data_IF_422126108815
#
_entry.id   IF_422126108815
#
_cell.length_a   1.000
_cell.length_b   1.000
_cell.length_c   1.000
_cell.angle_alpha   90.00
_cell.angle_beta   90.00
_cell.angle_gamma   90.00
#
_symmetry.space_group_name_H-M   'P 1'
#
loop_
_entity.id
_entity.type
_entity.pdbx_description
1 polymer ?
#
# COMPACT_ATOMS: atom_id res chain seq x y z
N UNK A 1 -5.14 -16.12 -39.70
CA UNK A 1 -4.99 -15.11 -39.32
C UNK A 1 -4.63 -14.56 -38.11
N UNK A 2 -3.61 -13.62 -37.19
CA UNK A 2 -3.04 -13.42 -35.94
C UNK A 2 -3.87 -12.37 -35.52
N UNK A 3 -4.47 -11.66 -35.98
CA UNK A 3 -5.57 -10.51 -35.40
C UNK A 3 -6.43 -11.30 -35.05
N UNK A 4 -7.54 -12.19 -35.69
CA UNK A 4 -8.54 -13.28 -35.45
C UNK A 4 -8.26 -13.80 -34.17
N UNK A 5 -6.97 -14.58 -34.07
CA UNK A 5 -6.98 -15.40 -32.96
C UNK A 5 -6.43 -14.60 -31.84
N UNK A 6 -6.04 -13.48 -31.10
CA UNK A 6 -6.31 -12.09 -30.52
C UNK A 6 -7.16 -12.02 -30.25
N UNK A 7 -8.34 -11.28 -31.29
CA UNK A 7 -9.46 -11.29 -30.38
C UNK A 7 -10.66 -12.35 -29.70
N UNK A 8 -9.80 -13.86 -30.39
CA UNK A 8 -11.01 -14.85 -29.99
C UNK A 8 -10.40 -15.25 -28.58
N UNK A 9 -9.25 -14.64 -28.43
CA UNK A 9 -8.42 -14.50 -27.15
C UNK A 9 -8.86 -13.61 -26.15
N UNK A 10 -8.98 -13.00 -26.47
CA UNK A 10 -10.00 -12.02 -25.77
C UNK A 10 -11.57 -12.35 -25.30
N UNK A 11 -12.22 -12.71 -26.65
CA UNK A 11 -13.72 -13.19 -26.40
C UNK A 11 -13.56 -14.25 -25.20
N UNK A 12 -12.60 -15.01 -24.66
CA UNK A 12 -12.29 -16.02 -23.89
C UNK A 12 -11.92 -15.74 -22.53
N UNK A 13 -10.75 -14.71 -22.66
CA UNK A 13 -10.65 -14.64 -21.52
C UNK A 13 -11.18 -13.10 -20.69
N UNK A 14 -11.42 -12.42 -21.77
CA UNK A 14 -11.55 -10.84 -21.52
C UNK A 14 -10.83 -10.01 -22.07
N UNK A 15 -11.23 -8.61 -22.10
CA UNK A 15 -10.32 -7.81 -23.06
C UNK A 15 -9.37 -7.26 -21.77
N UNK A 16 -8.05 -6.42 -22.25
CA UNK A 16 -7.34 -6.09 -21.47
C UNK A 16 -7.78 -4.35 -20.72
N UNK A 17 -7.79 -4.63 -19.15
CA UNK A 17 -8.11 -3.54 -18.79
C UNK A 17 -7.37 -2.20 -19.25
N UNK A 18 -8.10 -1.04 -18.82
CA UNK A 18 -7.33 0.14 -19.17
C UNK A 18 -6.33 0.75 -17.99
N UNK A 19 -5.10 0.94 -18.30
CA UNK A 19 -4.28 0.85 -17.39
C UNK A 19 -4.46 2.61 -16.94
N UNK A 20 -3.98 3.27 -15.52
CA UNK A 20 -3.76 4.48 -15.43
C UNK A 20 -3.39 5.24 -16.13
N UNK A 21 -3.13 6.57 -16.29
CA UNK A 21 -2.22 6.73 -17.43
C UNK A 21 -0.81 7.47 -16.88
N UNK A 22 -0.35 7.25 -15.53
CA UNK A 22 0.49 7.16 -14.83
C UNK A 22 2.05 5.96 -14.97
N UNK A 23 1.19 4.48 -14.99
CA UNK A 23 1.90 3.60 -15.25
C UNK A 23 2.57 3.35 -16.75
N UNK A 24 1.58 4.61 -17.40
CA UNK A 24 2.52 4.29 -19.20
C UNK A 24 3.90 5.54 -19.07
N UNK A 25 4.38 6.23 -17.85
CA UNK A 25 5.35 6.56 -17.44
C UNK A 25 6.24 5.97 -16.92
N UNK A 26 7.69 6.94 -17.21
CA UNK A 26 8.75 6.14 -16.16
C UNK A 26 8.72 5.74 -14.87
N UNK A 27 9.80 5.00 -14.14
CA UNK A 27 9.04 3.95 -13.10
C UNK A 27 11.11 4.16 -12.49
N UNK A 28 11.12 4.78 -11.29
CA UNK A 28 11.82 4.44 -10.19
C UNK A 28 11.45 3.11 -9.09
N UNK A 29 12.52 2.38 -9.61
CA UNK A 29 12.72 1.24 -8.44
C UNK A 29 14.14 0.73 -7.85
N UNK A 30 14.39 0.57 -7.18
CA UNK A 30 15.58 -0.31 -6.34
C UNK A 30 15.62 -0.72 -4.96
N UNK A 31 16.18 -1.91 -5.52
CA UNK A 31 16.07 -2.90 -4.10
C UNK A 31 17.04 -2.05 -3.09
N UNK A 32 16.65 -1.11 -1.93
CA UNK A 32 17.95 -0.31 -1.12
C UNK A 32 16.58 0.15 0.05
N UNK A 33 17.28 -0.01 1.30
CA UNK A 33 16.36 0.12 2.81
C UNK A 33 15.85 2.07 2.26
N UNK A 34 15.55 2.24 1.68
CA UNK A 34 15.02 3.54 1.66
C UNK A 34 14.49 4.20 3.38
N UNK A 35 15.01 5.09 3.98
CA UNK A 35 14.10 5.96 5.17
C UNK A 35 13.12 6.90 4.01
N UNK A 36 12.06 7.00 5.26
CA UNK A 36 11.30 8.55 4.59
C UNK A 36 11.75 9.51 4.08
N UNK A 37 12.85 9.59 5.04
CA UNK A 37 13.53 10.87 4.74
C UNK A 37 14.32 11.08 3.63
N UNK A 38 15.35 9.60 3.01
CA UNK A 38 15.95 9.69 1.99
C UNK A 38 14.91 9.54 0.65
N UNK A 39 13.90 8.51 0.90
CA UNK A 39 13.38 8.80 0.00
C UNK A 39 12.48 10.42 -0.71
N UNK A 40 12.03 10.84 -0.14
CA UNK A 40 11.13 12.46 -0.05
C UNK A 40 12.51 13.41 -0.40
N UNK A 41 14.69 13.31 -0.29
CA UNK A 41 15.29 13.88 -0.63
C UNK A 41 15.71 13.27 -2.70
N UNK A 42 15.27 11.69 -2.87
CA UNK A 42 15.35 11.50 -4.03
C UNK A 42 14.47 12.11 -5.04
N UNK A 43 12.90 12.21 -4.36
CA UNK A 43 12.15 13.20 -4.97
C UNK A 43 12.49 14.36 -5.40
N UNK A 44 13.04 14.79 -4.65
CA UNK A 44 13.57 16.38 -4.77
C UNK A 44 14.18 16.26 -6.08
N UNK A 45 15.16 15.62 -5.62
CA UNK A 45 16.57 15.25 -6.64
C UNK A 45 16.38 15.19 -8.26
N UNK A 46 14.93 14.23 -8.45
CA UNK A 46 14.09 14.43 -9.38
C UNK A 46 13.50 15.56 -9.72
N UNK A 47 13.14 16.84 -8.65
CA UNK A 47 12.31 17.91 -9.14
C UNK A 47 13.63 18.83 -10.16
N UNK A 48 14.65 18.67 -9.19
CA UNK A 48 16.07 19.39 -9.21
C UNK A 48 16.50 19.77 -10.38
N UNK A 49 16.52 18.33 -10.94
CA UNK A 49 17.47 17.96 -11.67
C UNK A 49 16.24 17.92 -13.40
N UNK A 50 14.89 18.77 -13.43
CA UNK A 50 13.84 18.56 -14.01
C UNK A 50 14.13 17.06 -14.96
N UNK A 51 14.29 16.06 -14.22
CA UNK A 51 13.47 15.04 -14.58
C UNK A 51 11.91 14.59 -14.02
N UNK A 52 10.93 14.84 -15.02
CA UNK A 52 9.80 14.04 -14.74
C UNK A 52 9.94 12.55 -14.06
N UNK A 53 8.83 12.48 -13.10
CA UNK A 53 9.17 10.88 -12.20
C UNK A 53 7.10 10.55 -12.27
N UNK A 54 7.44 9.55 -12.74
CA UNK A 54 5.81 8.90 -13.14
C UNK A 54 5.12 8.26 -11.59
N UNK A 55 6.20 7.45 -11.57
CA UNK A 55 5.80 6.20 -10.43
C UNK A 55 7.42 6.41 -9.55
N UNK A 56 7.47 6.59 -8.65
CA UNK A 56 8.48 5.87 -7.38
C UNK A 56 8.00 4.90 -6.77
N UNK A 57 8.71 3.46 -6.67
CA UNK A 57 8.37 2.58 -5.95
C UNK A 57 9.49 1.86 -4.70
N UNK A 58 8.37 1.86 -3.48
CA UNK A 58 9.29 1.41 -2.42
C UNK A 58 9.41 -0.37 -2.26
N UNK A 59 11.36 -0.51 -2.60
CA UNK A 59 10.99 -1.56 -2.43
C UNK A 59 11.49 -2.35 -1.01
N UNK A 60 11.27 -3.34 -0.50
CA UNK A 60 11.41 -4.18 0.52
C UNK A 60 11.40 -3.95 1.89
N UNK A 61 12.20 -2.78 2.39
CA UNK A 61 12.96 -2.75 3.40
C UNK A 61 11.49 -1.94 4.42
N UNK A 62 10.49 -1.45 3.37
CA UNK A 62 9.46 -0.53 3.90
C UNK A 62 9.13 -1.70 4.84
N UNK A 63 8.70 -2.89 4.97
CA UNK A 63 8.02 -4.04 5.48
C UNK A 63 9.51 -4.43 6.27
N UNK A 64 9.00 -5.49 7.51
CA UNK A 64 10.06 -5.93 8.20
C UNK A 64 10.59 -7.35 7.44
N UNK A 65 11.78 -7.21 7.29
CA UNK A 65 12.37 -8.08 6.54
C UNK A 65 13.49 -8.58 7.79
N UNK A 66 14.09 -8.06 8.51
CA UNK A 66 14.75 -8.96 9.29
C UNK A 66 14.22 -9.37 10.63
N UNK A 67 13.42 -10.47 10.59
CA UNK A 67 12.61 -11.44 11.41
C UNK A 67 13.07 -12.50 11.71
N UNK A 68 12.79 -12.86 13.24
CA UNK A 68 13.15 -14.23 14.07
C UNK A 68 12.96 -15.36 13.25
N UNK A 69 13.81 -16.63 12.76
CA UNK A 69 14.27 -17.75 12.16
C UNK A 69 12.61 -18.23 12.20
N UNK A 70 11.92 -18.61 13.12
CA UNK A 70 10.43 -18.81 13.12
C UNK A 70 9.38 -18.30 12.48
N UNK A 71 9.46 -16.98 12.26
CA UNK A 71 8.59 -16.34 11.96
C UNK A 71 9.00 -15.99 10.24
N UNK A 72 9.62 -16.26 9.67
CA UNK A 72 9.57 -16.24 7.93
C UNK A 72 11.53 -15.82 7.62
N UNK A 73 11.40 -15.56 6.63
CA UNK A 73 12.39 -15.40 5.60
C UNK A 73 12.49 -13.96 5.78
N UNK A 74 11.52 -13.05 5.73
CA UNK A 74 11.64 -11.55 5.84
C UNK A 74 11.38 -11.00 4.52
N UNK A 75 10.80 -11.98 3.41
CA UNK A 75 11.33 -11.30 1.85
C UNK A 75 9.49 -11.41 1.46
N UNK A 76 8.66 -10.97 2.70
CA UNK A 76 7.20 -10.43 2.40
C UNK A 76 6.65 -9.96 3.36
N UNK A 77 5.74 -9.06 3.53
CA UNK A 77 4.98 -8.54 4.80
C UNK A 77 4.26 -7.32 4.47
N UNK A 78 3.23 -6.85 5.14
CA UNK A 78 2.20 -5.98 5.43
C UNK A 78 2.59 -4.93 6.38
N UNK A 79 3.53 -5.58 7.23
CA UNK A 79 3.80 -4.85 8.25
C UNK A 79 4.97 -3.95 8.19
N UNK A 80 4.53 -2.29 7.53
CA UNK A 80 5.80 -1.09 7.92
C UNK A 80 6.93 -1.15 8.66
N UNK A 81 8.30 -0.44 8.34
CA UNK A 81 9.38 -0.95 9.58
C UNK A 81 9.13 0.34 9.81
N UNK A 82 8.81 0.56 10.96
CA UNK A 82 9.26 1.98 11.80
C UNK A 82 9.94 2.96 11.84
N UNK A 83 11.75 1.82 12.13
CA UNK A 83 13.07 2.52 12.17
C UNK A 83 12.59 3.28 10.58
N UNK A 84 12.43 2.86 9.41
CA UNK A 84 12.66 3.85 8.39
C UNK A 84 11.25 4.75 7.63
N UNK A 85 10.04 3.94 8.13
CA UNK A 85 9.04 4.88 8.19
C UNK A 85 8.36 5.25 9.57
N UNK A 86 8.58 5.96 10.29
CA UNK A 86 7.67 6.10 11.70
C UNK A 86 6.92 6.36 11.29
N UNK A 87 5.99 7.07 10.75
CA UNK A 87 5.00 7.71 9.99
C UNK A 87 4.50 7.01 8.34
N UNK A 88 3.94 5.94 8.41
CA UNK A 88 3.97 5.47 7.14
C UNK A 88 2.86 6.50 6.20
N UNK A 89 1.81 6.63 6.99
CA UNK A 89 0.53 7.55 6.23
C UNK A 89 1.01 8.95 6.38
N UNK A 90 1.75 9.55 6.23
CA UNK A 90 2.55 10.94 6.22
C UNK A 90 3.77 10.45 4.96
N UNK A 91 4.30 9.84 4.90
CA UNK A 91 5.30 9.05 4.00
C UNK A 91 4.95 8.97 2.89
N UNK A 92 3.08 8.02 2.86
CA UNK A 92 2.48 7.82 1.58
C UNK A 92 1.54 8.99 1.04
N UNK A 93 1.61 9.94 1.91
CA UNK A 93 0.90 11.57 1.18
C UNK A 93 2.06 11.90 0.50
N UNK A 94 3.44 12.18 1.04
CA UNK A 94 4.31 12.97 0.18
C UNK A 94 5.14 11.56 -1.09
N UNK A 95 4.89 10.58 -0.99
CA UNK A 95 4.79 9.88 -2.31
C UNK A 95 3.72 10.21 -3.34
N UNK A 96 3.68 10.63 -4.43
CA UNK A 96 3.15 10.86 -5.48
C UNK A 96 2.23 10.01 -6.00
N UNK A 97 1.48 10.24 -6.93
CA UNK A 97 -0.07 9.12 -7.00
C UNK A 97 0.82 7.95 -8.17
N UNK A 98 1.20 6.96 -7.03
CA UNK A 98 1.93 6.35 -7.91
C UNK A 98 2.88 4.59 -7.20
N UNK A 99 3.30 5.48 -5.66
CA UNK A 99 4.05 5.04 -4.66
C UNK A 99 2.73 3.66 -4.19
N UNK A 100 3.67 2.45 -4.55
CA UNK A 100 2.94 1.59 -3.78
C UNK A 100 3.65 0.43 -3.19
N UNK A 101 3.76 0.19 -2.25
CA UNK A 101 4.61 -0.76 -1.51
C UNK A 101 4.48 -2.12 -2.68
N UNK A 102 5.73 -2.57 -3.12
CA UNK A 102 5.50 -3.74 -3.48
C UNK A 102 5.51 -4.96 -2.56
N UNK A 103 4.18 -5.19 -2.35
CA UNK A 103 3.42 -5.96 -1.69
C UNK A 103 3.57 -7.31 -2.02
N UNK A 104 4.40 -7.98 -2.13
CA UNK A 104 4.71 -9.28 -2.71
C UNK A 104 4.11 -10.52 -1.71
N UNK A 105 3.46 -11.64 -2.80
CA UNK A 105 2.83 -12.70 -1.54
C UNK A 105 3.73 -13.41 -0.20
N UNK A 106 3.23 -13.64 0.42
CA UNK A 106 4.21 -14.68 1.03
C UNK A 106 4.93 -15.44 0.75
N UNK A 107 6.30 -16.06 1.22
CA UNK A 107 6.96 -16.88 0.40
C UNK A 107 6.45 -18.23 1.55
N UNK A 108 5.89 -19.14 0.70
CA UNK A 108 5.48 -20.67 1.22
C UNK A 108 3.92 -20.41 1.21
N UNK A 109 3.69 -19.25 0.87
CA UNK A 109 1.88 -19.36 0.33
C UNK A 109 1.39 -19.28 2.21
N UNK A 110 1.71 -18.46 2.97
CA UNK A 110 0.96 -17.79 4.44
C UNK A 110 1.34 -16.72 4.92
N UNK A 111 0.30 -16.34 5.77
CA UNK A 111 0.49 -14.94 6.37
C UNK A 111 0.46 -15.39 7.86
N UNK A 112 1.57 -14.71 8.18
CA UNK A 112 2.44 -15.31 9.53
C UNK A 112 1.83 -14.13 10.68
N UNK A 113 2.14 -14.33 11.72
CA UNK A 113 1.21 -13.90 12.70
C UNK A 113 1.54 -12.72 13.46
N UNK A 114 2.64 -12.28 13.20
CA UNK A 114 3.63 -10.88 13.56
C UNK A 114 3.04 -9.76 12.99
N UNK A 115 2.25 -10.19 11.58
CA UNK A 115 1.52 -8.98 10.63
C UNK A 115 0.66 -8.16 11.59
N UNK A 116 0.60 -6.86 11.21
CA UNK A 116 -0.41 -6.14 12.34
C UNK A 116 -2.10 -6.61 11.60
N UNK A 117 -2.30 -6.81 10.36
CA UNK A 117 -3.15 -7.12 9.62
C UNK A 117 -3.29 -8.57 10.04
N UNK A 118 -2.53 -9.74 10.63
CA UNK A 118 -3.01 -10.66 11.32
C UNK A 118 -4.15 -11.11 12.02
N UNK A 119 -4.80 -10.25 13.12
CA UNK A 119 -5.22 -10.65 14.05
C UNK A 119 -6.81 -10.42 13.31
N UNK A 120 -7.10 -9.43 12.14
CA UNK A 120 -8.52 -9.41 11.59
C UNK A 120 -8.59 -10.73 10.72
N UNK A 121 -7.75 -10.82 9.86
CA UNK A 121 -7.45 -12.01 8.39
C UNK A 121 -7.48 -12.77 9.21
N UNK A 122 -7.15 -13.19 10.51
CA UNK A 122 -7.25 -14.68 11.46
C UNK A 122 -8.88 -15.06 11.85
N UNK A 123 -9.49 -13.66 12.48
CA UNK A 123 -10.75 -14.20 12.67
C UNK A 123 -11.83 -14.02 11.27
N UNK A 124 -11.54 -13.31 9.93
CA UNK A 124 -11.97 -13.98 8.55
C UNK A 124 -11.97 -15.15 8.17
N UNK A 125 -11.11 -15.61 8.34
CA UNK A 125 -10.39 -17.20 7.86
C UNK A 125 -10.58 -18.37 9.12
N UNK A 126 -11.53 -17.95 9.85
CA UNK A 126 -11.94 -18.45 11.13
C UNK A 126 -11.06 -19.43 11.94
N UNK A 127 -9.68 -18.79 12.08
CA UNK A 127 -8.56 -18.90 13.12
C UNK A 127 -8.43 -18.27 14.32
N UNK A 128 -7.95 -18.67 15.36
CA UNK A 128 -8.13 -17.89 16.64
C UNK A 128 -6.83 -17.12 16.81
N UNK A 129 -7.05 -16.26 16.78
CA UNK A 129 -5.39 -15.04 16.47
C UNK A 129 -4.44 -15.65 17.61
N UNK A 130 -5.12 -15.91 18.82
CA UNK A 130 -4.18 -16.16 19.46
C UNK A 130 -3.40 -17.19 19.78
N UNK A 131 -3.89 -18.00 18.85
CA UNK A 131 -2.77 -19.56 18.38
C UNK A 131 -1.14 -18.89 17.56
N UNK A 132 -1.22 -17.81 17.21
CA UNK A 132 -0.42 -17.83 16.54
C UNK A 132 -0.46 -18.46 15.20
N UNK A 133 -1.13 -18.87 14.50
CA UNK A 133 -1.21 -20.12 13.69
C UNK A 133 -1.23 -19.31 12.32
N UNK A 134 -0.03 -19.44 11.58
CA UNK A 134 0.19 -19.01 10.26
C UNK A 134 -1.20 -19.31 9.25
N UNK A 135 -1.88 -17.97 8.25
CA UNK A 135 -3.16 -18.13 7.67
C UNK A 135 -2.81 -18.77 6.22
N UNK A 136 -2.78 -20.06 6.10
CA UNK A 136 -2.63 -19.95 4.20
C UNK A 136 -2.96 -19.12 3.63
N UNK A 137 -2.18 -19.09 2.43
CA UNK A 137 -3.04 -18.66 1.35
C UNK A 137 -3.15 -18.87 0.45
N UNK A 138 -4.32 -19.12 0.15
CA UNK A 138 -5.14 -20.05 -1.07
C UNK A 138 -6.18 -18.89 -1.86
N UNK A 139 -5.14 -18.63 -3.07
CA UNK A 139 -5.81 -17.17 -3.64
C UNK A 139 -6.97 -17.99 -4.39
N UNK A 140 -7.64 -18.89 -4.26
CA UNK A 140 -8.73 -19.41 -4.95
C UNK A 140 -9.84 -19.29 -3.63
N UNK A 141 -9.76 -19.14 -2.78
CA UNK A 141 -10.34 -19.33 -1.54
C UNK A 141 -10.82 -17.30 -1.37
N UNK A 142 -12.03 -17.00 -2.44
CA UNK A 142 -12.58 -15.84 -2.30
C UNK A 142 -12.44 -15.08 -0.80
N UNK A 143 -12.84 -15.54 0.60
CA UNK A 143 -12.58 -14.71 2.03
C UNK A 143 -11.54 -14.37 1.83
N UNK A 144 -10.32 -15.33 0.97
CA UNK A 144 -9.26 -15.11 1.79
C UNK A 144 -8.75 -13.84 0.72
N UNK A 145 -9.24 -13.79 -0.47
CA UNK A 145 -8.51 -12.97 -1.25
C UNK A 145 -9.67 -11.36 -0.89
N UNK A 146 -10.45 -11.65 -0.61
CA UNK A 146 -11.19 -10.46 -0.03
C UNK A 146 -10.40 -9.76 1.48
N UNK A 147 -9.76 -10.35 2.19
CA UNK A 147 -9.36 -10.33 3.42
C UNK A 147 -8.37 -9.68 2.93
N UNK A 148 -7.29 -10.00 1.86
CA UNK A 148 -5.93 -9.50 1.63
C UNK A 148 -5.93 -8.26 0.99
N UNK A 149 -7.44 -7.71 0.51
CA UNK A 149 -7.52 -6.88 -0.70
C UNK A 149 -7.87 -5.54 0.30
N UNK A 150 -8.69 -6.52 1.34
CA UNK A 150 -9.46 -4.79 2.32
C UNK A 150 -8.51 -5.00 4.05
N UNK A 151 -8.32 -5.87 4.14
CA UNK A 151 -7.05 -5.59 5.56
C UNK A 151 -5.99 -5.78 5.16
N UNK A 152 -5.27 -5.48 4.22
CA UNK A 152 -3.81 -6.29 3.61
C UNK A 152 -3.33 -4.52 4.04
N UNK A 153 -1.99 -4.77 3.05
CA UNK A 153 -0.87 -3.59 3.45
C UNK A 153 -1.38 -1.83 3.10
N UNK A 154 -2.78 -1.79 2.51
CA UNK A 154 -2.83 -0.33 1.71
C UNK A 154 -4.10 0.19 2.54
N UNK A 155 -4.73 -0.57 4.07
CA UNK A 155 -5.94 0.10 4.28
C UNK A 155 -5.51 0.76 5.59
N UNK A 156 -5.29 2.23 5.34
CA UNK A 156 -5.05 3.15 6.90
C UNK A 156 -6.32 2.91 7.72
N UNK A 157 -6.68 2.59 9.07
CA UNK A 157 -7.54 2.77 9.58
C UNK A 157 -8.40 3.54 9.55
N UNK A 158 -9.47 4.01 8.73
CA UNK A 158 -10.56 4.76 8.68
C UNK A 158 -10.90 4.89 10.13
N UNK A 159 -10.28 5.57 10.99
CA UNK A 159 -10.97 6.40 12.49
C UNK A 159 -11.29 7.33 12.12
N UNK A 160 -12.89 7.12 12.06
CA UNK A 160 -13.55 8.32 11.76
C UNK A 160 -13.49 9.10 12.94
N UNK A 161 -12.78 10.45 12.75
CA UNK A 161 -13.13 11.36 13.54
C UNK A 161 -14.13 11.83 13.93
N UNK A 162 -15.21 11.68 15.54
CA UNK A 162 -15.62 12.32 15.25
C UNK A 162 -16.22 13.71 15.71
N UNK A 163 -16.20 14.42 14.78
CA UNK A 163 -16.68 16.12 14.78
C UNK A 163 -17.67 16.21 16.12
N UNK A 164 -17.68 16.01 17.35
CA UNK A 164 -18.42 16.70 18.23
C UNK A 164 -18.26 18.49 18.02
N UNK A 165 -19.46 18.79 18.11
CA UNK A 165 -20.11 20.21 17.68
C UNK A 165 -19.99 21.09 18.66
N UNK A 166 -19.12 21.73 18.72
CA UNK A 166 -18.85 23.28 19.56
C UNK A 166 -19.12 24.17 19.44
N UNK A 167 -20.82 24.92 19.38
CA UNK A 167 -20.84 26.07 19.07
C UNK A 167 -20.48 27.18 19.95
N UNK A 168 -20.08 28.17 19.87
CA UNK A 168 -19.41 29.38 20.19
C UNK A 168 -19.05 30.58 19.60
N UNK A 169 -19.60 31.43 18.68
CA UNK A 169 -20.60 32.15 18.76
C UNK A 169 -19.86 33.54 18.64
N UNK A 170 -19.03 34.34 18.34
CA UNK A 170 -18.93 35.84 18.59
C UNK A 170 -19.23 36.28 16.74
N UNK A 171 -19.81 37.48 16.85
CA UNK A 171 -19.91 38.46 15.56
C UNK A 171 -18.74 39.45 15.93
N UNK A 172 -18.50 39.75 14.78
CA UNK A 172 -17.97 40.91 14.31
C UNK A 172 -17.58 41.34 13.11
N UNK A 173 -18.86 42.32 12.47
CA UNK A 173 -18.68 42.48 11.45
C UNK A 173 -17.71 43.56 10.94
N UNK A 174 -17.11 43.62 9.38
CA UNK A 174 -16.47 44.68 8.62
C UNK A 174 -16.47 44.64 7.43
N UNK A 175 -17.68 45.31 6.83
CA UNK A 175 -17.87 45.70 5.17
C UNK A 175 -16.64 47.07 5.05
N UNK A 176 -16.04 46.73 4.42
CA UNK A 176 -15.10 47.78 3.15
C UNK A 176 -14.13 47.33 2.35
N UNK A 177 -13.88 47.01 0.98
CA UNK A 177 -14.69 48.27 -0.19
C UNK A 177 -14.08 47.81 -1.19
N UNK A 178 -14.47 48.38 -2.49
CA UNK A 178 -14.00 47.70 -3.94
C UNK A 178 -13.26 48.50 -4.30
N UNK A 179 -12.00 48.09 -5.07
CA UNK A 179 -12.09 48.46 -6.84
C UNK A 179 -11.99 47.14 -7.03
#
# INVERSE_FOLDING_TARGET
DFKAAIADFYRLTGPQPVVPRFALGNWWSRYHPYSAGEYTGLLDTFADHHVPLAVAVLDMDWHLVDLPADQGPGWTGFTWNRDLFPDPSDSLATCTPGARPDAEPPPGGRVPSFESCYARMARRMGVDPLTGTAIPFDPSDPELVAAYLEDGPSTPSRTTASTSGGSTGSRDALAHGRV
#
